data_IF_008653726061
#
_entry.id   IF_008653726061
#
_cell.length_a   1.000
_cell.length_b   1.000
_cell.length_c   1.000
_cell.angle_alpha   90.00
_cell.angle_beta   90.00
_cell.angle_gamma   90.00
#
_symmetry.space_group_name_H-M   'P 1'
#
loop_
_entity.id
_entity.type
_entity.pdbx_description
1 polymer ?
#
# COMPACT_ATOMS: atom_id res chain seq x y z
N UNK A 1 36.19 10.37 30.23
CA UNK A 1 34.94 10.24 29.59
C UNK A 1 34.48 8.78 29.51
N UNK A 2 33.14 8.31 28.51
CA UNK A 2 32.97 6.88 29.51
C UNK A 2 33.72 5.88 28.09
N UNK A 3 33.61 5.17 28.73
CA UNK A 3 34.26 3.79 27.95
C UNK A 3 34.10 3.16 26.84
N UNK A 4 34.13 2.81 26.04
CA UNK A 4 33.08 1.73 24.96
C UNK A 4 33.09 0.57 25.11
N UNK A 5 31.50 0.37 25.19
CA UNK A 5 30.89 -1.18 25.69
C UNK A 5 30.10 -1.69 24.98
N UNK A 6 30.16 -2.97 25.11
CA UNK A 6 29.14 -3.61 24.00
C UNK A 6 27.86 -3.62 24.87
N UNK A 7 26.83 -3.02 24.38
CA UNK A 7 25.10 -2.64 24.63
C UNK A 7 24.78 -4.25 24.96
N UNK A 8 23.79 -4.67 26.15
CA UNK A 8 22.92 -5.82 25.64
C UNK A 8 21.98 -5.75 24.55
N UNK A 9 21.62 -6.99 24.22
CA UNK A 9 20.97 -7.08 23.51
C UNK A 9 19.43 -6.88 23.30
N UNK A 10 19.04 -6.60 23.98
CA UNK A 10 17.57 -5.63 24.71
C UNK A 10 17.74 -4.63 24.08
N UNK A 11 19.01 -3.36 24.54
CA UNK A 11 19.43 -2.02 24.09
C UNK A 11 19.40 -2.08 22.62
N UNK A 12 20.37 -3.00 21.98
CA UNK A 12 20.94 -3.54 20.40
C UNK A 12 19.64 -3.28 19.45
N UNK A 13 18.27 -4.21 19.97
CA UNK A 13 16.89 -4.55 19.51
C UNK A 13 16.07 -3.57 19.24
N UNK A 14 16.23 -2.80 20.57
CA UNK A 14 15.68 -1.36 20.44
C UNK A 14 16.06 -0.23 19.46
N UNK A 15 17.67 0.27 19.72
CA UNK A 15 17.94 0.72 18.64
C UNK A 15 17.58 0.66 17.11
N UNK A 16 17.79 -0.86 16.77
CA UNK A 16 17.23 -1.20 15.59
C UNK A 16 16.18 -1.34 15.18
N UNK A 17 15.19 -1.10 15.87
CA UNK A 17 13.71 -1.41 15.83
C UNK A 17 13.44 0.25 15.63
N UNK A 18 14.37 0.98 15.95
CA UNK A 18 13.76 2.46 15.53
C UNK A 18 14.49 2.53 13.79
N UNK A 19 14.93 1.85 13.09
CA UNK A 19 14.96 2.13 11.74
C UNK A 19 14.31 1.79 11.14
N UNK A 20 13.58 0.67 11.06
CA UNK A 20 12.34 -0.28 11.18
C UNK A 20 11.07 0.13 11.54
N UNK A 21 10.22 0.96 12.48
CA UNK A 21 9.53 1.05 13.02
C UNK A 21 9.97 2.48 13.70
N UNK A 22 9.26 3.48 12.65
CA UNK A 22 9.42 5.01 13.22
C UNK A 22 7.68 5.51 13.62
N UNK A 23 6.84 4.39 12.93
CA UNK A 23 5.08 4.99 13.67
C UNK A 23 4.42 4.11 13.21
N UNK A 24 3.02 3.97 13.50
CA UNK A 24 1.97 2.78 13.57
C UNK A 24 1.73 2.54 11.92
N UNK A 25 2.09 3.31 10.96
CA UNK A 25 2.28 2.75 9.16
C UNK A 25 3.14 1.99 9.15
N UNK A 26 4.47 2.15 9.25
CA UNK A 26 5.29 1.10 9.19
C UNK A 26 4.95 0.08 9.54
N UNK A 27 4.61 -0.55 10.54
CA UNK A 27 4.12 -1.10 10.97
C UNK A 27 2.94 -2.42 10.27
N UNK A 28 2.02 -1.39 9.88
CA UNK A 28 1.02 -1.67 9.17
C UNK A 28 1.48 -2.57 7.61
N UNK A 29 2.21 -0.91 7.24
CA UNK A 29 2.98 -1.50 5.68
C UNK A 29 3.53 -3.05 5.65
N UNK A 30 4.29 -3.20 6.91
CA UNK A 30 5.44 -4.56 6.77
C UNK A 30 4.61 -5.46 7.28
N UNK A 31 2.91 -5.64 7.87
CA UNK A 31 2.51 -6.74 8.27
C UNK A 31 1.50 -7.04 6.83
N UNK A 32 0.88 -5.95 6.49
CA UNK A 32 -0.01 -5.84 5.26
C UNK A 32 0.96 -6.63 4.10
N UNK A 33 2.32 -6.36 3.55
CA UNK A 33 3.22 -6.87 2.62
C UNK A 33 3.59 -8.01 3.01
N UNK A 34 3.66 -8.52 4.07
CA UNK A 34 3.58 -9.76 4.61
C UNK A 34 2.51 -10.94 4.35
N UNK A 35 1.57 -10.21 4.28
CA UNK A 35 -0.15 -11.06 4.23
C UNK A 35 0.18 -11.34 2.50
N UNK A 36 0.04 -9.77 2.14
CA UNK A 36 0.19 -9.93 0.33
C UNK A 36 1.43 -11.28 -0.36
N UNK A 37 2.64 -11.17 0.35
CA UNK A 37 3.64 -12.34 0.07
C UNK A 37 3.33 -13.88 0.23
N UNK A 38 2.41 -13.88 1.32
CA UNK A 38 1.47 -15.06 1.71
C UNK A 38 0.24 -16.01 1.43
N UNK A 39 0.03 -14.78 -0.03
CA UNK A 39 -0.93 -14.91 -1.28
C UNK A 39 -2.08 -14.94 -0.78
N UNK A 40 -2.17 -13.86 0.49
CA UNK A 40 -3.74 -13.41 1.11
C UNK A 40 -4.28 -13.23 -0.52
N UNK A 41 -5.54 -13.09 -0.33
CA UNK A 41 -6.86 -12.62 -0.88
C UNK A 41 -7.23 -11.61 -0.24
N UNK A 42 -7.47 -11.96 1.38
CA UNK A 42 -8.32 -10.91 1.93
C UNK A 42 -7.26 -10.45 3.06
N UNK A 43 -7.50 -9.35 3.51
CA UNK A 43 -6.02 -8.22 4.44
C UNK A 43 -7.76 -7.80 4.89
N UNK A 44 -7.53 -7.64 6.45
CA UNK A 44 -8.48 -6.73 7.48
C UNK A 44 -7.28 -5.89 8.06
N UNK A 45 -7.33 -4.63 7.83
CA UNK A 45 -6.75 -3.74 9.23
C UNK A 45 -7.21 -3.10 10.02
N UNK A 46 -7.26 -3.21 11.32
CA UNK A 46 -8.32 -2.42 12.61
C UNK A 46 -7.27 -1.31 13.03
N UNK A 47 -7.56 -0.15 13.06
CA UNK A 47 -6.80 0.54 14.17
C UNK A 47 -7.52 1.22 15.09
N UNK A 48 -6.71 1.63 16.53
CA UNK A 48 -7.18 2.25 17.37
C UNK A 48 -6.28 3.43 17.97
N UNK A 49 -6.87 4.29 18.38
CA UNK A 49 -6.42 6.11 18.95
C UNK A 49 -4.84 5.73 17.85
N UNK A 50 -5.05 6.03 16.32
CA UNK A 50 -4.07 6.45 15.59
C UNK A 50 -2.84 4.76 15.41
N UNK A 51 -3.26 3.55 16.27
CA UNK A 51 -2.76 2.42 15.51
C UNK A 51 -1.38 2.42 16.92
N UNK A 52 -1.35 3.61 18.03
CA UNK A 52 -0.82 3.53 19.14
C UNK A 52 -1.04 2.55 20.35
N UNK A 53 -2.63 2.84 20.25
CA UNK A 53 -3.19 1.90 21.34
C UNK A 53 -3.41 0.53 20.62
N UNK A 54 -3.84 0.20 19.38
CA UNK A 54 -3.95 -1.01 18.70
C UNK A 54 -3.64 -1.03 17.22
N UNK A 55 -3.21 -2.10 16.88
CA UNK A 55 -3.22 -2.93 15.39
C UNK A 55 -3.40 -3.56 15.24
N UNK A 56 -4.16 -4.30 14.10
CA UNK A 56 -5.03 -5.64 14.45
C UNK A 56 -5.12 -6.06 12.93
N UNK A 57 -4.40 -6.65 12.35
CA UNK A 57 -4.46 -7.29 10.95
C UNK A 57 -4.68 -8.73 10.80
N UNK A 58 -5.19 -9.27 9.96
CA UNK A 58 -6.59 -10.48 9.73
C UNK A 58 -6.08 -10.74 8.43
N UNK A 59 -5.69 -11.89 7.92
CA UNK A 59 -5.36 -12.31 6.51
C UNK A 59 -6.07 -13.56 6.12
N UNK A 60 -5.67 -14.23 5.16
CA UNK A 60 -6.32 -15.56 4.99
C UNK A 60 -4.94 -15.75 4.14
N UNK A 61 -3.85 -15.79 4.17
CA UNK A 61 -2.90 -16.45 3.63
C UNK A 61 -2.13 -17.52 4.52
N UNK A 62 -1.37 -17.58 3.58
CA UNK A 62 -0.91 -19.92 4.23
C UNK A 62 -0.63 -19.89 5.52
N UNK A 63 -0.59 -19.06 6.27
CA UNK A 63 -0.23 -18.96 7.47
C UNK A 63 1.15 -19.64 7.97
N UNK A 64 1.17 -19.65 9.15
CA UNK A 64 2.90 -20.05 9.40
C UNK A 64 2.90 -21.29 10.34
N UNK A 65 3.80 -22.52 10.07
CA UNK A 65 3.72 -23.69 10.63
C UNK A 65 4.41 -23.96 12.33
N UNK A 66 3.85 -24.18 12.91
CA UNK A 66 4.13 -24.08 14.20
C UNK A 66 5.63 -23.66 15.01
N UNK A 67 6.15 -24.44 14.19
CA UNK A 67 8.31 -24.22 15.04
C UNK A 67 8.73 -23.34 14.16
N UNK A 68 7.91 -22.70 12.84
CA UNK A 68 8.21 -21.27 12.08
C UNK A 68 8.11 -20.33 13.28
N UNK A 69 7.26 -20.31 13.79
CA UNK A 69 6.64 -18.74 14.78
C UNK A 69 7.70 -18.44 15.46
N UNK A 70 8.49 -19.01 16.61
CA UNK A 70 8.96 -18.36 16.92
C UNK A 70 10.77 -17.68 16.53
N UNK A 71 10.53 -18.77 15.22
CA UNK A 71 11.95 -18.18 14.38
C UNK A 71 11.73 -16.64 13.44
N UNK A 72 10.10 -16.91 13.12
CA UNK A 72 9.95 -15.41 12.25
C UNK A 72 10.19 -14.15 13.43
N UNK A 73 10.28 -14.15 14.56
CA UNK A 73 10.83 -13.34 15.51
C UNK A 73 11.98 -13.20 15.59
N UNK A 74 13.16 -13.88 15.20
CA UNK A 74 14.35 -14.06 15.52
C UNK A 74 14.71 -12.94 13.91
N UNK A 75 16.02 -11.99 14.63
CA UNK A 75 16.66 -11.03 13.22
C UNK A 75 17.51 -11.77 12.28
N UNK A 76 17.20 -11.80 10.97
CA UNK A 76 17.85 -11.58 9.70
C UNK A 76 17.08 -13.46 9.70
N UNK A 77 15.98 -13.44 10.07
CA UNK A 77 15.34 -15.06 9.69
C UNK A 77 14.10 -14.46 8.49
N UNK A 78 14.30 -14.79 7.87
CA UNK A 78 13.47 -14.86 6.11
C UNK A 78 13.11 -15.85 5.66
N UNK A 79 12.11 -16.51 5.19
CA UNK A 79 11.77 -17.21 3.89
C UNK A 79 11.99 -17.12 2.89
N UNK A 80 11.93 -15.94 2.24
CA UNK A 80 12.18 -14.99 1.15
C UNK A 80 13.42 -15.12 -0.03
N UNK A 81 14.56 -15.21 0.55
CA UNK A 81 15.56 -15.15 0.43
C UNK A 81 16.78 -16.51 0.84
N UNK A 82 17.68 -17.01 0.30
CA UNK A 82 18.36 -17.59 0.53
C UNK A 82 19.97 -17.47 0.46
N UNK A 83 20.43 -16.62 -0.39
CA UNK A 83 21.60 -16.24 -0.97
C UNK A 83 21.55 -14.94 -1.36
N UNK A 84 22.97 -14.25 -1.40
CA UNK A 84 22.86 -13.03 -1.96
C UNK A 84 22.54 -12.50 -3.52
N UNK A 85 22.61 -14.31 -4.49
CA UNK A 85 21.86 -13.62 -5.80
C UNK A 85 20.52 -13.26 -5.83
N UNK A 86 20.29 -14.04 -4.96
CA UNK A 86 18.99 -13.81 -4.54
C UNK A 86 17.99 -12.02 -4.10
N UNK A 87 19.12 -11.71 -3.72
CA UNK A 87 18.73 -10.10 -3.78
C UNK A 87 18.93 -8.99 -4.92
N UNK A 88 19.07 -9.72 -6.17
CA UNK A 88 19.37 -9.37 -7.28
C UNK A 88 17.93 -9.16 -8.24
N UNK A 89 16.87 -10.48 -7.54
CA UNK A 89 15.67 -10.96 -8.38
C UNK A 89 14.59 -10.68 -7.66
N UNK A 90 14.73 -9.48 -6.32
CA UNK A 90 13.48 -9.72 -5.36
C UNK A 90 12.14 -9.56 -5.82
N UNK A 91 11.51 -10.55 -6.07
CA UNK A 91 9.99 -10.52 -6.04
C UNK A 91 8.99 -10.16 -4.84
N UNK A 92 9.77 -10.43 -3.88
CA UNK A 92 8.90 -10.11 -2.80
C UNK A 92 8.69 -9.02 -2.31
N UNK A 93 7.58 -8.02 -1.58
CA UNK A 93 7.74 -6.61 -0.95
C UNK A 93 8.39 -6.65 0.37
N UNK A 94 8.51 -7.83 1.13
CA UNK A 94 9.24 -7.82 2.59
C UNK A 94 10.96 -8.81 2.12
N UNK A 95 12.15 -8.44 2.81
CA UNK A 95 13.07 -9.66 2.20
C UNK A 95 13.80 -9.99 3.47
N UNK A 96 13.67 -8.54 4.30
CA UNK A 96 15.08 -8.12 5.13
C UNK A 96 15.12 -9.34 6.35
N UNK A 97 14.20 -9.94 6.88
CA UNK A 97 13.80 -10.60 8.12
C UNK A 97 13.93 -9.77 9.78
N UNK A 98 13.91 -8.75 9.55
CA UNK A 98 14.14 -7.66 10.51
C UNK A 98 12.54 -6.86 11.36
N UNK A 99 11.57 -7.20 10.34
CA UNK A 99 10.21 -6.60 10.46
C UNK A 99 9.36 -6.73 11.56
N UNK A 100 9.43 -8.15 11.91
CA UNK A 100 8.84 -8.77 13.06
C UNK A 100 9.36 -8.63 14.55
N UNK A 101 10.91 -9.02 14.15
CA UNK A 101 11.88 -8.55 15.40
C UNK A 101 11.73 -7.12 16.19
N UNK A 102 11.92 -6.40 14.99
CA UNK A 102 11.36 -4.93 15.32
C UNK A 102 10.42 -4.59 16.23
N UNK A 103 9.28 -4.71 15.29
CA UNK A 103 7.90 -4.79 15.88
C UNK A 103 7.83 -5.58 17.48
N UNK A 104 8.60 -6.07 17.90
CA UNK A 104 7.90 -7.49 18.82
C UNK A 104 9.04 -6.18 19.95
N UNK A 105 9.88 -5.83 19.52
CA UNK A 105 11.13 -5.07 20.38
C UNK A 105 10.58 -3.94 21.20
N UNK A 106 9.60 -3.32 20.18
CA UNK A 106 8.86 -2.07 21.06
C UNK A 106 7.58 -1.59 21.07
N UNK A 107 7.04 -3.22 21.17
CA UNK A 107 5.71 -3.11 21.09
C UNK A 107 5.22 -4.79 22.12
N UNK A 108 3.80 -4.78 22.23
CA UNK A 108 3.43 -5.85 23.04
C UNK A 108 2.73 -6.72 21.35
N UNK A 109 3.28 -7.92 20.98
CA UNK A 109 2.64 -8.95 20.38
C UNK A 109 2.27 -10.19 20.49
N UNK A 110 0.78 -10.67 19.73
CA UNK A 110 -0.42 -11.50 19.85
C UNK A 110 -0.57 -12.09 17.95
N UNK A 111 0.24 -12.96 18.01
CA UNK A 111 0.27 -13.86 16.79
C UNK A 111 -0.74 -15.08 16.94
N UNK A 112 -1.77 -14.59 16.09
CA UNK A 112 -2.56 -15.91 16.47
C UNK A 112 -2.15 -16.80 14.40
N UNK A 113 -1.90 -18.11 13.84
CA UNK A 113 -2.07 -18.28 12.53
C UNK A 113 -2.09 -19.70 12.43
N UNK A 114 -2.29 -20.39 11.64
CA UNK A 114 -2.69 -21.54 11.27
C UNK A 114 -2.67 -21.75 9.76
N UNK A 115 -1.72 -23.35 9.08
CA UNK A 115 -2.13 -23.67 7.27
C UNK A 115 -2.97 -24.39 7.28
N UNK A 116 -3.38 -24.32 5.85
CA UNK A 116 -4.50 -24.93 5.73
C UNK A 116 -4.19 -26.40 5.82
N UNK A 117 -3.15 -27.05 5.82
CA UNK A 117 -2.57 -28.60 6.19
C UNK A 117 -2.64 -28.55 7.64
N UNK A 118 -3.00 -27.62 8.84
CA UNK A 118 -2.80 -27.98 9.99
C UNK A 118 -4.34 -28.39 10.78
N UNK A 119 -4.37 -29.11 11.43
CA UNK A 119 -5.50 -29.28 12.32
C UNK A 119 -6.14 -28.59 13.30
N UNK A 120 -5.02 -27.73 14.05
CA UNK A 120 -4.69 -26.47 14.90
C UNK A 120 -3.80 -25.25 14.62
N UNK A 121 -4.51 -23.94 15.27
CA UNK A 121 -3.67 -23.33 15.16
C UNK A 121 -2.72 -22.59 16.16
N UNK A 122 -1.92 -22.02 16.14
CA UNK A 122 -0.87 -20.97 17.29
C UNK A 122 -1.08 -19.80 18.03
N UNK A 123 -1.46 -19.68 19.47
CA UNK A 123 -1.51 -18.52 19.21
C UNK A 123 -0.05 -18.46 20.11
N UNK A 124 0.65 -17.45 19.81
CA UNK A 124 2.04 -16.50 20.39
C UNK A 124 2.10 -15.36 20.93
N UNK A 125 2.65 -15.35 21.72
CA UNK A 125 2.64 -13.76 22.57
C UNK A 125 4.24 -13.48 22.98
N UNK A 126 4.28 -12.18 22.64
CA UNK A 126 5.85 -11.95 22.54
C UNK A 126 5.87 -10.37 23.04
N UNK A 127 6.14 -9.74 23.96
CA UNK A 127 6.05 -8.56 24.56
C UNK A 127 7.79 -7.95 25.16
N UNK A 128 8.28 -6.79 24.27
CA UNK A 128 9.53 -6.14 23.80
C UNK A 128 10.83 -7.05 24.02
N UNK A 129 10.48 -8.23 22.88
CA UNK A 129 11.37 -9.03 22.25
C UNK A 129 11.30 -10.26 23.29
N UNK A 130 10.53 -10.31 24.35
CA UNK A 130 10.59 -11.60 24.80
C UNK A 130 9.41 -12.89 24.93
N UNK A 131 9.46 -13.85 24.17
CA UNK A 131 8.37 -14.60 24.30
C UNK A 131 7.95 -14.82 25.56
N UNK A 132 6.20 -14.71 25.97
CA UNK A 132 5.67 -14.92 26.75
C UNK A 132 4.78 -16.19 27.36
N UNK A 133 4.05 -16.90 26.03
CA UNK A 133 3.48 -17.70 25.47
C UNK A 133 3.58 -18.23 24.22
N UNK A 134 3.41 -19.48 24.20
CA UNK A 134 2.70 -20.31 22.89
C UNK A 134 1.99 -21.10 23.11
N UNK A 135 0.71 -21.40 22.84
CA UNK A 135 -0.31 -22.18 23.36
C UNK A 135 -1.01 -22.52 21.73
N UNK A 136 -1.23 -23.90 21.76
CA UNK A 136 -2.50 -24.43 20.72
C UNK A 136 -3.83 -23.77 21.19
N UNK A 137 -4.35 -23.25 19.25
CA UNK A 137 -5.85 -23.22 19.44
C UNK A 137 -6.38 -23.62 18.10
N UNK A 138 -8.07 -23.16 18.27
CA UNK A 138 -8.64 -23.50 16.97
C UNK A 138 -8.38 -22.06 16.48
N UNK A 139 -7.93 -21.82 15.13
CA UNK A 139 -7.86 -20.64 14.31
C UNK A 139 -8.49 -20.87 12.86
N UNK A 140 -8.87 -19.82 12.10
CA UNK A 140 -8.87 -19.82 10.75
C UNK A 140 -7.60 -19.90 10.10
N UNK A 141 -7.65 -20.43 9.15
CA UNK A 141 -6.22 -20.25 8.17
C UNK A 141 -6.02 -18.84 7.79
N UNK A 142 -4.80 -18.97 7.75
CA UNK A 142 -3.92 -17.39 7.69
C UNK A 142 -3.35 -17.01 9.32
N UNK A 143 -3.35 -15.39 8.98
CA UNK A 143 -2.70 -14.77 10.46
C UNK A 143 -3.48 -13.92 10.07
N UNK A 144 -3.28 -13.67 12.42
CA UNK A 144 -3.87 -12.43 12.62
C UNK A 144 -2.53 -12.04 13.58
N UNK A 145 -2.51 -10.78 13.03
CA UNK A 145 -1.37 -9.81 13.94
C UNK A 145 -2.24 -8.98 15.00
N UNK A 146 -1.61 -8.79 16.36
CA UNK A 146 -2.51 -7.99 17.31
C UNK A 146 -0.95 -7.52 17.86
N UNK A 147 -1.00 -6.36 17.20
CA UNK A 147 -0.01 -5.67 18.56
C UNK A 147 -0.61 -3.90 19.25
N UNK A 148 0.03 -4.33 20.05
CA UNK A 148 -0.71 -3.31 21.18
C UNK A 148 0.45 -2.22 21.97
N UNK A 149 0.29 -1.43 22.44
CA UNK A 149 0.74 -0.69 23.05
C UNK A 149 2.58 -0.07 22.34
N UNK A 150 2.34 0.36 21.44
CA UNK A 150 3.89 0.86 20.73
C UNK A 150 4.41 2.24 21.15
N UNK A 151 5.82 1.90 21.67
CA UNK A 151 6.33 2.58 22.45
C UNK A 151 6.32 2.64 23.40
N UNK A 152 5.76 1.70 24.18
CA UNK A 152 5.11 1.21 25.95
C UNK A 152 6.90 1.55 26.79
N UNK A 153 8.33 0.25 25.79
CA UNK A 153 9.29 0.77 26.94
C UNK A 153 10.27 1.19 25.98
N UNK A 154 9.61 2.52 25.00
CA UNK A 154 10.34 3.54 24.42
C UNK A 154 9.84 4.80 24.50
N UNK A 155 9.91 5.55 25.91
CA UNK A 155 8.75 7.11 25.58
C UNK A 155 9.23 8.01 25.19
N UNK A 156 10.89 8.33 24.95
CA UNK A 156 11.18 9.06 23.95
C UNK A 156 10.30 8.75 22.37
N UNK A 157 10.43 7.85 21.59
CA UNK A 157 9.90 7.38 20.65
C UNK A 157 8.52 7.73 20.97
N UNK A 158 7.84 7.37 21.64
CA UNK A 158 6.43 7.87 21.88
C UNK A 158 6.08 9.12 21.52
N UNK A 159 6.70 10.45 22.09
CA UNK A 159 6.52 11.36 22.44
C UNK A 159 6.74 12.10 20.55
N UNK A 160 7.60 11.28 19.90
CA UNK A 160 8.07 11.83 18.55
C UNK A 160 6.67 11.31 17.61
N UNK A 161 5.35 10.74 18.16
CA UNK A 161 4.39 10.21 17.15
C UNK A 161 3.39 11.88 17.18
N UNK A 162 2.78 11.89 15.96
CA UNK A 162 1.74 12.64 15.87
C UNK A 162 0.25 12.74 16.38
N UNK A 163 -0.24 13.10 16.62
CA UNK A 163 -2.42 12.90 17.06
C UNK A 163 -1.88 12.00 16.02
N UNK A 164 -3.30 11.09 16.97
CA UNK A 164 -3.89 10.04 16.83
C UNK A 164 -4.27 10.15 15.02
N UNK A 165 -5.35 10.95 14.74
CA UNK A 165 -5.77 11.65 13.42
C UNK A 165 -5.11 11.71 12.46
N UNK A 166 -3.61 12.43 13.09
CA UNK A 166 -2.34 12.43 11.99
C UNK A 166 -1.98 10.95 11.48
N UNK A 167 -1.37 9.64 12.82
CA UNK A 167 -1.29 9.02 12.43
C UNK A 167 -2.03 8.26 12.11
N UNK A 168 -3.80 8.00 11.92
CA UNK A 168 -4.55 7.59 11.34
C UNK A 168 -4.98 7.65 10.04
N UNK A 169 -4.85 9.01 9.54
CA UNK A 169 -4.20 9.77 8.25
C UNK A 169 -2.92 9.12 7.27
N UNK A 170 -2.01 8.89 7.68
CA UNK A 170 -1.13 8.59 7.51
C UNK A 170 -1.17 6.91 6.72
N UNK A 171 -2.02 5.91 7.95
CA UNK A 171 -2.07 4.33 7.38
C UNK A 171 -3.62 4.77 6.74
N UNK A 172 -4.69 5.08 6.72
CA UNK A 172 -5.54 5.06 5.70
C UNK A 172 -5.16 5.82 4.17
N UNK A 173 -4.22 6.64 3.78
CA UNK A 173 -3.42 6.69 2.50
C UNK A 173 -2.61 5.76 1.88
N UNK A 174 -1.81 5.09 2.87
CA UNK A 174 -0.93 3.86 2.76
C UNK A 174 -2.26 2.68 2.23
N UNK A 175 -3.31 2.55 2.99
CA UNK A 175 -3.92 1.59 2.42
C UNK A 175 -4.70 1.36 0.91
N UNK A 176 -4.98 2.91 0.85
CA UNK A 176 -5.86 3.15 -0.34
C UNK A 176 -4.47 3.10 -1.18
N UNK A 177 -3.41 3.37 -1.10
CA UNK A 177 -2.27 3.35 -2.08
C UNK A 177 -1.93 1.55 -2.72
N UNK A 178 -2.02 1.01 -0.92
CA UNK A 178 -2.30 -0.55 -1.37
C UNK A 178 -3.01 -1.34 -2.13
N UNK A 179 -4.53 -0.99 -1.83
CA UNK A 179 -5.63 -0.79 -2.62
C UNK A 179 -5.60 -0.99 -4.41
N UNK A 180 -4.98 0.39 -4.48
CA UNK A 180 -4.99 0.79 -5.62
C UNK A 180 -3.69 -0.48 -6.36
N UNK A 181 -3.16 -0.88 -6.05
CA UNK A 181 -1.57 -1.56 -6.24
C UNK A 181 -2.45 -3.13 -6.99
N UNK A 182 -2.97 -2.89 -5.69
CA UNK A 182 -3.10 -5.11 -5.29
C UNK A 182 -4.99 -5.03 -5.49
N UNK A 183 -5.52 -4.69 -6.74
CA UNK A 183 -7.11 -4.56 -7.00
C UNK A 183 -7.94 -6.39 -6.53
N UNK A 184 -6.77 -7.44 -7.12
CA UNK A 184 -7.13 -8.83 -6.60
C UNK A 184 -7.29 -9.37 -5.21
N UNK A 185 -7.27 -8.02 -3.98
CA UNK A 185 -7.04 -8.65 -2.27
C UNK A 185 -8.25 -7.50 -2.38
N UNK A 186 -9.00 -8.39 -1.63
CA UNK A 186 -9.95 -7.70 -0.69
C UNK A 186 -9.29 -6.90 0.44
N UNK A 187 -8.98 -5.65 0.47
CA UNK A 187 -9.13 -4.57 1.80
C UNK A 187 -9.93 -4.33 2.75
N UNK A 188 -9.77 -4.04 3.55
CA UNK A 188 -10.74 -3.78 4.60
C UNK A 188 -10.18 -2.79 5.70
N UNK A 189 -10.38 -1.64 5.83
CA UNK A 189 -9.73 -0.50 6.91
C UNK A 189 -10.71 -0.19 8.03
N UNK A 190 -10.62 -0.26 9.13
CA UNK A 190 -10.96 -0.12 10.12
C UNK A 190 -10.14 0.37 11.00
N UNK A 191 -11.11 2.15 11.57
CA UNK A 191 -10.76 3.06 12.32
C UNK A 191 -11.97 3.08 13.50
N UNK A 192 -10.90 3.13 14.68
CA UNK A 192 -12.20 3.01 16.29
C UNK A 192 -13.29 2.56 15.90
N UNK A 193 -13.37 1.13 15.01
CA UNK A 193 -14.54 0.73 14.82
C UNK A 193 -15.38 1.20 13.72
N UNK A 194 -14.71 2.04 13.12
CA UNK A 194 -15.64 2.59 12.00
C UNK A 194 -14.77 2.20 10.57
N UNK A 195 -15.60 1.52 9.44
CA UNK A 195 -14.54 1.36 8.02
C UNK A 195 -14.47 2.16 7.63
N UNK A 196 -13.47 2.17 6.90
CA UNK A 196 -13.22 3.49 6.31
C UNK A 196 -12.96 3.24 4.80
N UNK A 197 -12.19 2.02 4.76
CA UNK A 197 -12.05 1.67 2.88
C UNK A 197 -12.62 0.00 3.18
N UNK A 198 -13.24 -0.50 1.96
CA UNK A 198 -13.45 -1.84 1.94
C UNK A 198 -13.36 -1.88 0.01
N UNK A 199 -12.59 -2.85 -0.21
CA UNK A 199 -12.49 -3.07 -1.52
C UNK A 199 -12.61 -4.96 -1.79
N UNK A 200 -13.66 -4.71 -2.96
CA UNK A 200 -14.03 -5.94 -3.11
C UNK A 200 -13.09 -7.20 -3.57
N UNK A 201 -11.32 -6.91 -3.92
CA UNK A 201 -10.87 -7.76 -4.86
C UNK A 201 -10.59 -8.64 -6.18
N UNK A 202 -11.43 -7.79 -6.62
CA UNK A 202 -11.97 -8.42 -8.15
C UNK A 202 -11.52 -8.05 -9.33
N UNK A 203 -10.25 -7.68 -9.45
CA UNK A 203 -8.88 -7.75 -10.42
C UNK A 203 -9.48 -5.89 -10.89
N UNK A 204 -10.23 -4.92 -10.74
CA UNK A 204 -10.91 -4.02 -11.06
C UNK A 204 -10.69 -2.93 -10.32
N UNK A 205 -9.27 -2.10 -10.75
CA UNK A 205 -8.91 -0.63 -10.62
C UNK A 205 -9.71 0.17 -10.77
N UNK A 206 -11.05 0.80 -11.34
CA UNK A 206 -12.31 1.34 -11.45
C UNK A 206 -12.44 1.51 -10.12
N UNK A 207 -13.25 0.32 -9.73
CA UNK A 207 -14.19 -0.27 -8.60
C UNK A 207 -13.11 0.02 -7.15
N UNK A 208 -11.51 0.13 -7.43
CA UNK A 208 -11.32 0.54 -6.34
C UNK A 208 -10.88 2.24 -6.44
N UNK A 209 -10.90 2.77 -7.76
CA UNK A 209 -10.63 4.39 -7.69
C UNK A 209 -12.39 4.40 -7.02
N UNK A 210 -13.25 3.84 -7.46
CA UNK A 210 -14.48 4.82 -6.82
C UNK A 210 -14.34 4.27 -5.59
N UNK A 211 -14.28 3.50 -4.79
CA UNK A 211 -14.60 3.30 -3.35
C UNK A 211 -13.72 4.36 -2.43
N UNK A 212 -12.45 5.10 -2.88
CA UNK A 212 -11.41 5.76 -2.37
C UNK A 212 -11.28 7.12 -2.62
N UNK A 213 -12.11 7.36 -4.13
CA UNK A 213 -11.73 9.14 -4.36
C UNK A 213 -13.67 9.34 -4.62
N UNK A 214 -14.33 8.09 -4.93
CA UNK A 214 -15.74 8.55 -5.05
C UNK A 214 -16.23 8.52 -6.71
N UNK A 215 -17.07 8.72 -6.86
CA UNK A 215 -18.10 8.51 -8.24
C UNK A 215 -17.63 9.54 -9.40
N UNK A 216 -16.98 10.70 -8.77
CA UNK A 216 -16.95 11.83 -10.14
C UNK A 216 -15.86 11.56 -10.49
N UNK A 217 -14.57 11.11 -9.70
CA UNK A 217 -13.66 10.47 -10.07
C UNK A 217 -13.32 9.54 -10.83
N UNK A 218 -14.43 8.16 -10.43
CA UNK A 218 -14.61 7.93 -11.59
C UNK A 218 -15.06 7.36 -12.65
N UNK A 219 -15.78 8.44 -13.00
CA UNK A 219 -16.46 8.87 -14.13
C UNK A 219 -15.35 9.67 -14.86
N UNK A 220 -14.56 10.64 -14.55
CA UNK A 220 -13.36 11.52 -15.10
C UNK A 220 -11.98 10.50 -15.62
N UNK A 221 -12.29 9.18 -15.80
CA UNK A 221 -10.87 8.58 -15.85
C UNK A 221 -10.85 8.10 -17.33
N UNK A 222 -9.82 8.35 -18.13
CA UNK A 222 -9.22 7.82 -19.26
C UNK A 222 -8.05 6.70 -19.18
N UNK A 223 -8.01 5.83 -19.65
CA UNK A 223 -7.73 4.41 -19.74
C UNK A 223 -6.09 5.03 -20.25
N UNK A 224 -5.56 4.48 -19.98
CA UNK A 224 -3.97 4.68 -20.28
C UNK A 224 -3.25 3.02 -20.20
N UNK A 225 -2.47 3.22 -21.91
CA UNK A 225 -2.21 1.48 -22.02
C UNK A 225 -0.49 2.20 -23.07
N UNK A 226 0.27 1.91 -22.64
CA UNK A 226 1.62 1.72 -23.50
C UNK A 226 2.79 0.89 -23.51
N UNK A 227 3.21 0.13 -24.04
CA UNK A 227 4.24 -1.02 -24.29
C UNK A 227 5.65 -0.69 -25.24
N UNK A 228 6.42 -1.06 -25.22
CA UNK A 228 7.77 -0.88 -25.75
C UNK A 228 8.48 -2.43 -25.37
N UNK A 229 9.73 -2.77 -25.68
CA UNK A 229 11.06 -3.39 -25.20
C UNK A 229 10.70 -4.09 -23.87
N UNK A 230 10.76 -2.65 -23.20
CA UNK A 230 11.41 -2.98 -21.54
C UNK A 230 10.25 -2.61 -20.70
N UNK A 231 9.17 -1.98 -21.42
CA UNK A 231 8.64 -0.91 -20.32
C UNK A 231 6.66 -1.84 -21.02
N UNK A 232 5.43 -1.81 -20.01
CA UNK A 232 4.72 -1.90 -19.80
C UNK A 232 4.00 -0.90 -19.12
N UNK A 233 3.01 0.10 -19.29
CA UNK A 233 2.46 0.80 -18.71
C UNK A 233 0.94 0.88 -18.52
N UNK A 234 -0.07 0.44 -17.73
CA UNK A 234 -1.21 0.86 -17.89
C UNK A 234 -2.24 1.13 -16.96
N UNK A 235 -3.25 1.23 -16.67
CA UNK A 235 -4.00 2.51 -15.52
C UNK A 235 -4.89 3.83 -16.39
N UNK A 236 -5.15 4.55 -15.29
CA UNK A 236 -5.82 5.83 -15.31
C UNK A 236 -5.22 6.65 -15.43
N UNK A 237 -5.64 8.15 -16.23
CA UNK A 237 -5.36 9.22 -15.75
C UNK A 237 -6.88 10.37 -16.04
N UNK A 238 -6.57 10.99 -14.80
CA UNK A 238 -7.99 12.04 -15.02
C UNK A 238 -7.89 12.86 -15.76
N UNK A 239 -9.19 13.21 -16.81
CA UNK A 239 -9.36 14.42 -17.05
C UNK A 239 -9.09 15.38 -16.17
N UNK A 240 -8.60 16.46 -17.10
CA UNK A 240 -8.27 17.66 -16.47
C UNK A 240 -9.45 18.67 -15.28
N UNK A 241 -10.70 18.18 -15.95
CA UNK A 241 -11.39 19.07 -14.49
C UNK A 241 -11.52 18.12 -13.01
N UNK A 242 -10.40 17.23 -12.73
CA UNK A 242 -10.43 16.12 -11.72
C UNK A 242 -9.02 16.72 -10.82
N UNK A 243 -8.26 17.31 -11.76
CA UNK A 243 -7.13 17.94 -10.96
C UNK A 243 -7.19 18.59 -9.60
N UNK A 244 -5.97 18.71 -9.12
CA UNK A 244 -5.94 19.26 -7.44
C UNK A 244 -5.25 19.84 -6.99
N UNK A 245 -5.13 20.75 -6.01
CA UNK A 245 -3.90 21.78 -5.77
C UNK A 245 -2.36 20.91 -5.24
N UNK A 246 -2.64 19.44 -5.11
CA UNK A 246 -1.00 19.13 -4.95
C UNK A 246 -1.02 17.86 -5.39
N UNK A 247 -0.04 16.81 -5.32
CA UNK A 247 0.27 15.99 -6.01
C UNK A 247 -0.31 14.78 -5.11
N UNK A 248 -1.15 14.49 -4.12
CA UNK A 248 -1.85 13.56 -3.52
C UNK A 248 -2.46 12.29 -4.14
N UNK A 249 -3.12 12.76 -5.42
CA UNK A 249 -3.34 11.66 -6.20
C UNK A 249 -2.11 11.30 -7.39
N UNK A 250 -1.33 11.58 -7.42
CA UNK A 250 -0.45 10.60 -8.50
C UNK A 250 -0.04 9.22 -7.54
N UNK A 251 -0.55 8.74 -8.24
CA UNK A 251 -0.63 7.22 -7.81
C UNK A 251 0.36 6.46 -8.94
N UNK A 252 1.53 5.80 -9.00
CA UNK A 252 2.22 5.15 -9.47
C UNK A 252 3.42 4.29 -9.02
N UNK A 253 3.05 3.03 -9.79
CA UNK A 253 3.88 1.76 -9.05
C UNK A 253 4.47 0.90 -9.84
N UNK A 254 5.88 0.45 -9.63
CA UNK A 254 6.89 -0.27 -10.20
C UNK A 254 7.05 -1.51 -9.91
N UNK A 255 6.56 -2.49 -10.47
CA UNK A 255 6.50 -3.97 -10.72
C UNK A 255 5.49 -4.14 -9.17
N UNK A 256 4.30 -3.60 -8.97
CA UNK A 256 3.41 -3.93 -8.03
C UNK A 256 3.82 -2.55 -6.91
N UNK A 257 5.06 -2.01 -6.75
CA UNK A 257 5.45 -0.97 -5.72
C UNK A 257 4.61 0.33 -5.77
N UNK A 258 4.44 0.80 -4.88
CA UNK A 258 4.30 2.66 -4.46
C UNK A 258 5.42 2.82 -4.76
N UNK A 259 5.95 4.20 -5.47
CA UNK A 259 7.31 5.06 -5.80
C UNK A 259 7.31 6.34 -5.95
N UNK A 260 7.89 6.73 -5.29
CA UNK A 260 7.95 8.47 -5.95
C UNK A 260 9.24 8.57 -6.81
N UNK A 261 9.18 9.48 -7.72
CA UNK A 261 10.20 9.05 -8.23
C UNK A 261 10.09 10.55 -9.53
N UNK A 262 11.34 11.44 -9.34
CA UNK A 262 10.83 12.71 -10.24
C UNK A 262 10.88 12.81 -11.65
N UNK A 263 11.15 12.09 -12.32
CA UNK A 263 11.25 11.31 -13.75
C UNK A 263 9.80 11.09 -13.98
N UNK A 264 8.97 9.95 -13.10
CA UNK A 264 7.93 9.83 -13.45
C UNK A 264 6.82 10.76 -13.32
N UNK A 265 7.04 11.71 -12.34
CA UNK A 265 6.06 12.94 -11.94
C UNK A 265 6.30 14.16 -13.05
N UNK A 266 7.95 14.23 -13.24
CA UNK A 266 7.90 14.89 -14.26
C UNK A 266 6.92 14.72 -15.32
N UNK A 267 7.73 13.92 -16.20
CA UNK A 267 6.84 13.30 -16.89
C UNK A 267 5.32 13.40 -16.99
N UNK A 268 4.75 12.73 -16.42
CA UNK A 268 3.18 13.09 -15.68
C UNK A 268 2.87 14.43 -16.22
N UNK A 269 3.19 15.46 -14.72
CA UNK A 269 2.84 16.53 -15.56
C UNK A 269 3.11 17.34 -16.50
N UNK A 270 3.89 17.13 -17.46
CA UNK A 270 4.41 17.67 -18.27
C UNK A 270 3.59 17.00 -19.75
N UNK A 271 3.28 16.08 -19.49
CA UNK A 271 2.06 15.36 -20.35
C UNK A 271 0.64 15.62 -20.11
N UNK A 272 0.29 16.93 -19.03
CA UNK A 272 -0.30 17.69 -18.52
C UNK A 272 -0.69 19.03 -18.56
N UNK A 273 0.51 19.33 -19.27
CA UNK A 273 0.78 21.10 -19.87
C UNK A 273 0.46 21.48 -20.67
N UNK A 274 -0.32 22.32 -20.42
CA UNK A 274 -1.82 22.92 -21.42
C UNK A 274 -2.90 22.58 -21.41
N UNK A 275 -3.43 21.55 -20.65
CA UNK A 275 -4.55 21.05 -20.04
C UNK A 275 -5.10 21.23 -19.36
N UNK A 276 -4.28 21.73 -17.91
CA UNK A 276 -4.67 21.88 -16.74
C UNK A 276 -4.13 23.43 -16.16
N UNK A 277 -4.90 23.79 -15.25
CA UNK A 277 -4.10 25.23 -14.70
C UNK A 277 -3.02 25.08 -14.04
N UNK A 278 -2.41 26.43 -14.25
CA UNK A 278 -0.81 26.06 -13.22
C UNK A 278 -1.34 25.96 -11.67
N UNK A 279 -0.56 25.34 -11.15
CA UNK A 279 -0.23 24.99 -9.69
C UNK A 279 -1.59 23.98 -9.72
N UNK A 280 -2.20 23.30 -10.34
CA UNK A 280 -2.68 21.93 -10.40
C UNK A 280 -2.21 20.88 -10.89
N UNK A 281 -2.52 19.75 -10.13
CA UNK A 281 -1.90 18.49 -10.12
C UNK A 281 -3.09 17.39 -10.80
N UNK A 282 -2.27 16.42 -11.57
CA UNK A 282 -3.56 15.49 -12.09
C UNK A 282 -3.41 14.80 -11.23
N UNK A 283 -5.01 13.63 -11.47
CA UNK A 283 -5.30 12.22 -10.55
C UNK A 283 -4.08 11.35 -12.00
N UNK A 284 -3.94 10.56 -11.11
CA UNK A 284 -3.46 8.95 -12.10
C UNK A 284 -2.80 7.91 -11.13
N UNK A 285 -3.57 6.51 -11.52
CA UNK A 285 -3.08 5.74 -11.18
C UNK A 285 -2.68 4.61 -12.49
N UNK A 286 -1.16 4.75 -12.04
CA UNK A 286 -0.39 3.68 -13.55
C UNK A 286 0.20 2.77 -12.63
N UNK A 287 0.18 1.37 -13.56
CA UNK A 287 0.73 0.39 -13.09
C UNK A 287 2.31 0.46 -14.31
N UNK A 288 3.23 0.30 -13.91
CA UNK A 288 4.24 0.38 -14.51
C UNK A 288 5.34 -1.60 -14.50
N UNK A 289 5.39 -1.72 -15.63
CA UNK A 289 6.48 -3.31 -15.47
C UNK A 289 7.27 -3.13 -16.42
N UNK A 290 8.27 -2.95 -15.36
CA UNK A 290 9.88 -3.03 -16.44
C UNK A 290 10.28 -4.44 -16.31
N UNK A 291 10.84 -4.81 -16.93
CA UNK A 291 11.86 -5.94 -17.00
C UNK A 291 13.69 -6.01 -17.07
N UNK A 292 14.42 -6.86 -16.72
CA UNK A 292 15.71 -6.77 -16.67
C UNK A 292 16.37 -5.69 -15.59
N UNK A 293 17.52 -5.68 -16.02
CA UNK A 293 18.42 -4.90 -15.14
C UNK A 293 18.44 -3.40 -14.82
N UNK A 294 16.90 -2.80 -15.24
CA UNK A 294 17.31 -1.05 -15.57
C UNK A 294 16.31 -0.36 -15.09
N UNK A 295 16.52 -1.35 -13.53
CA UNK A 295 15.33 -0.76 -12.16
C UNK A 295 16.12 -1.38 -11.22
N UNK A 296 17.03 -0.54 -10.40
CA UNK A 296 17.05 -0.21 -8.69
C UNK A 296 16.53 -0.05 -8.16
N UNK A 297 15.94 -0.95 -7.55
CA UNK A 297 15.15 -0.43 -6.34
C UNK A 297 16.05 -0.77 -4.42
N UNK A 298 16.66 -0.65 -4.50
CA UNK A 298 17.21 -0.78 -3.13
C UNK A 298 18.70 0.82 -3.00
N UNK A 299 17.60 1.66 -3.27
CA UNK A 299 18.37 3.04 -2.95
C UNK A 299 18.10 3.60 -1.65
N UNK A 300 16.71 3.01 -1.20
CA UNK A 300 16.39 3.82 -0.24
C UNK A 300 15.79 2.78 1.12
N UNK A 301 16.08 2.82 2.24
CA UNK A 301 15.72 2.23 3.54
C UNK A 301 14.19 1.93 3.19
N UNK A 302 13.05 2.86 2.96
CA UNK A 302 11.61 2.48 2.74
C UNK A 302 11.11 1.97 1.23
N UNK A 303 12.07 1.72 0.43
CA UNK A 303 11.95 1.38 -0.73
C UNK A 303 10.79 2.71 -1.35
N UNK A 304 10.77 3.33 -1.45
CA UNK A 304 10.04 4.39 -1.83
C UNK A 304 10.68 5.02 -3.37
N UNK A 305 12.05 5.23 -3.23
CA UNK A 305 12.77 5.70 -4.04
C UNK A 305 13.56 4.49 -5.46
N UNK A 306 13.03 5.15 -6.23
CA UNK A 306 13.81 3.89 -7.87
C UNK A 306 14.94 4.71 -8.48
N UNK A 307 15.98 3.87 -9.05
CA UNK A 307 16.65 4.75 -10.11
C UNK A 307 16.42 4.05 -11.32
N UNK A 308 16.45 4.40 -12.41
CA UNK A 308 16.55 4.03 -13.99
C UNK A 308 18.23 4.09 -14.66
N UNK A 309 17.86 2.92 -15.23
CA UNK A 309 19.29 2.97 -15.92
C UNK A 309 18.48 4.02 -17.26
N UNK A 310 18.22 3.85 -17.85
CA UNK A 310 17.32 4.40 -19.10
C UNK A 310 15.98 5.64 -18.73
N UNK A 311 16.28 6.54 -17.80
CA UNK A 311 15.63 7.58 -17.42
C UNK A 311 15.61 8.53 -18.23
N UNK A 312 15.67 8.78 -19.49
CA UNK A 312 15.36 9.40 -20.86
C UNK A 312 14.08 8.54 -21.42
N UNK A 313 14.32 7.22 -21.87
CA UNK A 313 13.34 6.45 -21.84
C UNK A 313 12.06 6.12 -21.33
N UNK A 314 12.05 6.20 -19.88
CA UNK A 314 11.12 6.21 -18.90
C UNK A 314 10.32 7.26 -18.95
N UNK A 315 11.28 8.31 -18.96
CA UNK A 315 10.53 9.68 -19.24
C UNK A 315 9.16 9.59 -20.25
N UNK A 316 10.32 9.64 -21.81
CA UNK A 316 9.56 9.85 -23.33
C UNK A 316 8.39 8.88 -23.07
N UNK A 317 8.46 7.70 -22.89
CA UNK A 317 7.59 6.91 -22.41
C UNK A 317 6.04 7.10 -21.69
N UNK A 318 6.29 7.25 -20.48
CA UNK A 318 5.59 7.86 -18.89
C UNK A 318 4.36 9.12 -19.95
N UNK A 319 6.04 9.97 -20.40
CA UNK A 319 4.89 10.84 -21.20
C UNK A 319 3.76 10.75 -22.10
N UNK A 320 4.20 9.77 -23.33
CA UNK A 320 3.73 9.13 -24.71
C UNK A 320 2.45 8.74 -23.79
N UNK A 321 2.07 7.82 -22.98
CA UNK A 321 1.39 7.69 -22.59
C UNK A 321 0.40 8.06 -21.65
N UNK A 322 0.50 8.86 -21.24
CA UNK A 322 -0.36 9.61 -20.30
C UNK A 322 -0.97 11.15 -21.49
N UNK A 323 0.00 11.83 -22.11
CA UNK A 323 -0.13 12.56 -23.35
C UNK A 323 -0.80 11.83 -24.13
N UNK A 324 -0.66 10.77 -24.63
CA UNK A 324 -2.22 10.12 -25.93
C UNK A 324 -3.47 10.06 -24.93
N UNK A 325 -3.73 9.10 -24.04
CA UNK A 325 -4.96 9.06 -23.07
C UNK A 325 -5.36 10.36 -23.19
N UNK A 326 -4.90 11.72 -23.57
CA UNK A 326 -5.45 12.81 -22.90
C UNK A 326 -5.92 13.24 -24.13
N UNK A 327 -5.15 13.13 -25.63
CA UNK A 327 -5.38 13.13 -26.88
C UNK A 327 -6.54 12.34 -27.77
N UNK A 328 -6.51 11.10 -27.14
CA UNK A 328 -7.17 9.71 -28.11
C UNK A 328 -9.21 10.59 -27.16
N UNK A 329 -9.23 11.20 -26.42
CA UNK A 329 -10.63 11.27 -25.89
C UNK A 329 -11.09 12.50 -26.77
N UNK A 330 -11.79 13.06 -27.59
CA UNK A 330 -12.36 14.45 -27.43
C UNK A 330 -12.90 14.74 -26.08
N UNK A 331 -12.19 16.14 -25.67
CA UNK A 331 -12.66 16.78 -24.26
C UNK A 331 -14.29 17.66 -25.17
N UNK A 332 -15.26 16.98 -25.83
CA UNK A 332 -16.45 17.74 -26.41
C UNK A 332 -17.21 17.11 -25.21
N UNK A 333 -17.64 18.56 -24.11
CA UNK A 333 -18.72 17.62 -23.35
C UNK A 333 -19.75 17.16 -24.05
N UNK A 334 -19.94 16.18 -23.57
CA UNK A 334 -21.70 15.15 -24.28
C UNK A 334 -22.71 16.36 -23.39
N UNK A 335 -23.45 17.18 -24.41
CA UNK A 335 -24.41 17.95 -23.72
C UNK A 335 -25.59 16.93 -23.74
N UNK A 336 -26.32 16.79 -22.95
CA UNK A 336 -27.14 16.51 -22.88
C UNK A 336 -28.75 16.63 -24.05
N UNK A 337 -28.67 16.09 -25.13
CA UNK A 337 -29.64 17.03 -26.01
C UNK A 337 -31.03 16.62 -25.15
N UNK A 338 -31.93 17.33 -24.07
CA UNK A 338 -33.17 17.22 -23.77
C UNK A 338 -33.98 16.71 -24.58
N UNK A 339 -34.42 15.59 -24.50
CA UNK A 339 -35.59 15.47 -24.70
C UNK A 339 -36.74 16.38 -24.94
N UNK A 340 -36.81 17.32 -26.14
CA UNK A 340 -38.63 18.00 -25.86
C UNK A 340 -39.22 16.88 -25.81
N UNK A 341 -40.20 16.97 -25.00
CA UNK A 341 -41.53 16.72 -24.87
C UNK A 341 -42.57 17.43 -25.79
N UNK A 342 -42.26 16.53 -27.05
CA UNK A 342 -43.71 16.77 -27.55
C UNK A 342 -45.16 17.09 -26.95
N UNK A 343 -45.50 17.62 -26.30
CA UNK A 343 -47.34 18.03 -25.79
C UNK A 343 -47.91 17.84 -27.25
N UNK A 344 -48.58 16.84 -27.45
CA UNK A 344 -49.44 17.08 -28.40
C UNK A 344 -50.83 17.17 -27.98
N UNK A 345 -51.06 18.78 -27.80
CA UNK A 345 -52.07 18.85 -27.89
C UNK A 345 -53.49 18.84 -28.61
N UNK A 346 -54.14 17.66 -28.49
CA UNK A 346 -55.09 17.26 -29.42
C UNK A 346 -56.07 18.33 -29.05
N UNK A 347 -56.64 19.37 -29.22
CA UNK A 347 -58.06 20.39 -29.01
C UNK A 347 -58.97 19.33 -29.79
N UNK A 348 -59.78 18.93 -28.25
CA UNK A 348 -61.41 18.54 -28.63
C UNK A 348 -62.18 19.79 -28.98
N UNK A 349 -63.04 19.71 -30.23
CA UNK A 349 -64.00 20.72 -31.03
C UNK A 349 -65.16 19.73 -30.85
N UNK A 350 -66.30 19.90 -29.66
CA UNK A 350 -67.55 20.25 -29.75
C UNK A 350 -68.41 19.02 -30.33
N UNK A 351 -69.51 18.35 -30.26
CA UNK A 351 -70.53 18.48 -30.01
C UNK A 351 -71.39 18.15 -28.54
#
# INVERSE_FOLDING_TARGET
>A
MRKIAVLDQQTIDKIAAGEVVERPSSIVKELVENAIDAGATAVTVEITDGGKKMIRITDNGGGMERDQVPLAFLRHATSKIEKVEDLEHIASLGFRGEALSSIAAVSQVELITKTPSAISGVRYVIEGGVEQSMEEMGAPDGTTFLVRNLFYNTPARSKFLKSDTSEANYIGTMMEQLALSHPEISFKYIQNKQVKLHTSGNYNVKDVIYNVYGRDMAKALLDVSYENDFMKIEGFAGKPEVSRGNRSFENYYVNGRFVKNNIITKAIEDAYKGFVMQHKFPFVSLQIQMTGNDLDVNVHPRKLEVRFARGAEVYDAIYEAVHNALLHRELIPVVPVGKEERESKVAAVSR
#
